data_IF_836534733653
#
_entry.id   IF_836534733653
#
_cell.length_a   1.000
_cell.length_b   1.000
_cell.length_c   1.000
_cell.angle_alpha   90.00
_cell.angle_beta   90.00
_cell.angle_gamma   90.00
#
_symmetry.space_group_name_H-M   'P 1'
#
loop_
_entity.id
_entity.type
_entity.pdbx_description
1 polymer ?
#
# COMPACT_ATOMS: atom_id res chain seq x y z
N UNK A 1 8.43 0.35 -17.47
CA UNK A 1 9.23 1.43 -16.87
C UNK A 1 8.99 2.24 -15.55
N UNK A 2 10.02 1.58 -14.82
CA UNK A 2 9.74 2.21 -13.17
C UNK A 2 10.34 3.63 -13.70
N UNK A 3 9.09 5.15 -12.73
CA UNK A 3 9.44 5.86 -12.38
C UNK A 3 11.14 6.58 -12.12
N UNK A 4 11.31 5.91 -10.76
CA UNK A 4 12.58 6.29 -10.46
C UNK A 4 13.85 5.92 -11.53
N UNK A 5 13.87 5.40 -12.48
CA UNK A 5 15.14 4.37 -13.26
C UNK A 5 15.83 3.85 -12.71
N UNK A 6 16.53 3.18 -13.46
CA UNK A 6 17.03 2.07 -12.68
C UNK A 6 18.69 2.60 -12.54
N UNK A 7 18.93 3.34 -11.77
CA UNK A 7 20.37 3.89 -11.18
C UNK A 7 21.38 3.22 -10.76
N UNK A 8 22.75 2.62 -11.30
CA UNK A 8 23.35 1.65 -10.39
C UNK A 8 24.67 2.41 -10.18
N UNK A 9 24.32 2.56 -8.44
CA UNK A 9 25.12 3.49 -7.36
C UNK A 9 25.16 2.30 -5.83
N UNK A 10 26.08 3.02 -5.13
CA UNK A 10 26.04 2.39 -3.73
C UNK A 10 24.76 3.19 -3.19
N UNK A 11 23.75 1.83 -1.97
CA UNK A 11 23.02 2.64 -1.26
C UNK A 11 23.43 3.87 -0.37
N UNK A 12 22.00 4.77 -0.48
CA UNK A 12 22.46 5.74 0.17
C UNK A 12 22.62 5.89 1.50
N UNK A 13 23.30 5.56 1.86
CA UNK A 13 24.43 5.68 3.14
C UNK A 13 25.46 5.77 3.21
N UNK A 14 25.66 7.06 3.64
CA UNK A 14 27.43 7.77 4.03
C UNK A 14 28.27 7.22 4.32
N UNK A 15 28.49 5.80 4.90
CA UNK A 15 29.30 5.25 5.68
C UNK A 15 29.97 4.40 4.46
N UNK A 16 29.43 4.30 3.54
CA UNK A 16 30.14 3.69 2.49
C UNK A 16 30.77 4.75 1.60
N UNK A 17 32.32 4.80 1.31
CA UNK A 17 33.31 5.61 0.63
C UNK A 17 32.83 5.82 -0.90
N UNK A 18 31.59 5.95 -1.51
CA UNK A 18 31.26 5.50 -2.62
C UNK A 18 31.55 6.82 -3.31
N UNK A 19 31.81 6.89 -4.79
CA UNK A 19 31.93 7.42 -6.04
C UNK A 19 30.20 8.21 -6.39
N UNK A 20 29.47 7.62 -6.05
CA UNK A 20 27.91 7.28 -6.60
C UNK A 20 26.91 6.38 -5.84
N UNK A 21 26.31 7.68 -5.18
CA UNK A 21 24.80 6.87 -4.92
C UNK A 21 23.36 6.97 -5.46
N UNK A 22 22.64 6.48 -5.60
CA UNK A 22 21.47 6.08 -5.54
C UNK A 22 20.83 7.61 -5.00
N UNK A 23 19.36 7.50 -5.78
CA UNK A 23 18.54 9.02 -5.48
C UNK A 23 17.66 8.25 -4.15
N UNK A 24 18.25 8.51 -2.87
CA UNK A 24 17.07 8.34 -1.91
C UNK A 24 15.59 9.25 -1.41
N UNK A 25 15.17 10.07 -2.48
CA UNK A 25 14.03 10.16 -2.81
C UNK A 25 12.74 9.17 -2.95
N UNK A 26 12.91 8.47 -4.29
CA UNK A 26 11.92 7.61 -4.52
C UNK A 26 12.18 6.29 -3.40
N UNK A 27 12.76 6.05 -2.71
CA UNK A 27 13.06 4.97 -1.73
C UNK A 27 11.89 5.45 -0.56
N UNK A 28 12.37 6.70 0.26
CA UNK A 28 11.52 7.59 1.25
C UNK A 28 9.91 7.40 0.74
N UNK A 29 9.08 7.61 -0.53
CA UNK A 29 8.34 7.84 -0.95
C UNK A 29 7.66 6.50 -1.34
N UNK A 30 8.42 5.29 -1.32
CA UNK A 30 7.79 4.16 -2.05
C UNK A 30 7.71 3.41 -0.20
N UNK A 31 8.64 3.64 1.02
CA UNK A 31 8.63 3.28 2.14
C UNK A 31 7.33 4.07 2.65
N UNK A 32 7.08 4.92 2.30
CA UNK A 32 5.79 5.27 3.20
C UNK A 32 4.60 4.81 2.64
N UNK A 33 4.39 4.95 1.07
CA UNK A 33 3.30 4.08 0.69
C UNK A 33 3.24 3.19 1.40
N UNK A 34 4.18 2.16 1.42
CA UNK A 34 4.14 0.59 2.03
C UNK A 34 3.15 0.87 3.39
N UNK A 35 3.59 1.82 4.03
CA UNK A 35 3.35 1.71 5.49
C UNK A 35 1.64 2.55 5.64
N UNK A 36 1.71 3.30 4.60
CA UNK A 36 0.28 3.77 4.64
C UNK A 36 -1.01 2.44 3.82
N UNK A 37 -0.22 1.43 3.00
CA UNK A 37 -1.38 0.59 2.44
C UNK A 37 -1.33 -0.57 3.58
N UNK A 38 -0.40 -0.76 4.22
CA UNK A 38 -0.71 -1.53 5.24
C UNK A 38 -1.73 -1.03 6.42
N UNK A 39 -1.51 -0.14 6.65
CA UNK A 39 -3.08 0.32 7.50
C UNK A 39 -4.08 -0.02 6.75
N UNK A 40 -4.12 0.56 5.51
CA UNK A 40 -5.00 0.91 5.35
C UNK A 40 -5.78 -0.69 4.71
N UNK A 41 -5.00 -1.65 4.27
CA UNK A 41 -5.34 -3.01 4.08
C UNK A 41 -5.96 -3.73 5.10
N UNK A 42 -4.77 -3.45 6.41
CA UNK A 42 -5.46 -3.98 7.66
C UNK A 42 -6.78 -3.65 8.15
N UNK A 43 -7.20 -2.14 8.27
CA UNK A 43 -7.86 -1.60 8.75
C UNK A 43 -9.13 -2.20 7.60
N UNK A 44 -9.06 -2.26 6.44
CA UNK A 44 -9.96 -2.99 5.51
C UNK A 44 -10.40 -4.20 5.38
N UNK A 45 -9.08 -5.36 5.83
CA UNK A 45 -9.66 -6.82 6.24
C UNK A 45 -10.57 -6.39 7.75
N UNK A 46 -10.37 -5.97 8.46
CA UNK A 46 -11.10 -6.03 9.37
C UNK A 46 -12.35 -5.50 9.53
N UNK A 47 -12.92 -3.99 8.78
CA UNK A 47 -14.01 -3.83 8.26
C UNK A 47 -14.84 -5.08 7.81
N UNK A 48 -14.03 -5.33 6.88
CA UNK A 48 -14.47 -6.91 5.45
C UNK A 48 -15.02 -7.93 6.57
N UNK A 49 -14.44 -8.16 8.09
CA UNK A 49 -14.86 -9.47 9.05
C UNK A 49 -15.72 -8.89 9.45
N UNK A 50 -15.94 -7.32 10.28
CA UNK A 50 -16.78 -7.48 10.69
C UNK A 50 -18.15 -7.41 9.94
N UNK A 51 -18.44 -6.62 8.91
CA UNK A 51 -19.39 -6.56 8.17
C UNK A 51 -20.41 -7.91 7.69
N UNK A 52 -18.95 -8.74 7.35
CA UNK A 52 -19.53 -10.34 6.96
C UNK A 52 -20.43 -10.56 8.40
N UNK A 53 -19.41 -10.75 9.15
CA UNK A 53 -20.37 -11.27 10.55
C UNK A 53 -21.57 -10.60 10.81
N UNK A 54 -21.82 -9.54 10.30
CA UNK A 54 -23.51 -8.63 10.85
C UNK A 54 -23.98 -9.20 9.55
N UNK A 55 -23.67 -9.59 8.72
CA UNK A 55 -24.55 -9.10 7.05
C UNK A 55 -24.84 -10.90 6.77
N UNK A 56 -23.74 -11.63 6.92
CA UNK A 56 -23.44 -13.42 6.58
C UNK A 56 -22.97 -12.99 5.44
N UNK A 57 -23.05 -12.14 4.51
CA UNK A 57 -23.26 -12.45 3.06
C UNK A 57 -22.01 -11.62 2.90
N UNK A 58 -21.16 -12.15 1.69
CA UNK A 58 -20.20 -10.77 0.91
C UNK A 58 -20.61 -10.26 -0.58
N UNK A 59 -22.05 -10.41 -1.14
CA UNK A 59 -22.60 -10.47 -2.16
C UNK A 59 -22.62 -8.54 -2.05
N UNK A 60 -22.07 -8.18 -3.00
CA UNK A 60 -22.32 -6.39 -2.76
C UNK A 60 -23.70 -5.95 -3.19
N UNK A 61 -24.46 -6.93 -4.19
CA UNK A 61 -26.01 -6.43 -4.22
C UNK A 61 -26.93 -6.73 -2.85
N UNK A 62 -26.77 -7.70 -2.05
CA UNK A 62 -27.74 -7.89 -1.24
C UNK A 62 -27.14 -6.73 -0.17
N UNK A 63 -26.06 -6.47 -0.13
CA UNK A 63 -25.36 -5.55 0.77
C UNK A 63 -26.50 -3.78 1.12
N UNK A 64 -26.14 -3.64 -0.46
CA UNK A 64 -27.40 -2.19 -0.75
C UNK A 64 -28.92 -2.31 -0.37
N UNK A 65 -29.27 -3.28 0.19
CA UNK A 65 -30.83 -3.60 0.85
C UNK A 65 -31.56 -3.74 0.02
N UNK A 66 -32.97 -3.81 0.42
CA UNK A 66 -34.33 -4.33 -0.49
C UNK A 66 -34.17 -2.82 -1.90
N UNK A 67 -34.15 -3.48 -3.32
CA UNK A 67 -34.54 -2.50 -4.20
C UNK A 67 -35.86 -2.22 -4.22
N UNK A 68 -36.35 -0.97 -3.70
CA UNK A 68 -37.19 -0.29 -3.83
C UNK A 68 -37.80 -0.02 -5.54
N UNK A 69 -38.71 -0.90 -5.92
CA UNK A 69 -39.43 -0.87 -7.27
C UNK A 69 -40.34 0.33 -6.83
#
# INVERSE_FOLDING_TARGET
MTMARLKTGAPPLLGENAEQYVDPLPQALILTSIVINFGLLSFFFVLAYRSYLKLKTDDMEEVRGPKYE
#
